data_IF_757612943849
#
_entry.id   IF_757612943849
#
_cell.length_a   1.000
_cell.length_b   1.000
_cell.length_c   1.000
_cell.angle_alpha   90.00
_cell.angle_beta   90.00
_cell.angle_gamma   90.00
#
_symmetry.space_group_name_H-M   'P 1'
#
loop_
_entity.id
_entity.type
_entity.pdbx_description
1 polymer ?
#
# COMPACT_ATOMS: atom_id res chain seq x y z
N UNK A 1 -11.28 -23.84 50.44
CA UNK A 1 -11.68 -23.65 48.93
C UNK A 1 -11.07 -22.47 47.98
N UNK A 2 -9.46 -22.68 48.05
CA UNK A 2 -8.29 -22.16 47.73
C UNK A 2 -8.91 -21.41 46.40
N UNK A 3 -9.48 -20.37 45.94
CA UNK A 3 -8.92 -19.55 44.38
C UNK A 3 -8.08 -19.83 43.91
N UNK A 4 -7.40 -20.60 43.10
CA UNK A 4 -6.51 -20.51 42.35
C UNK A 4 -6.20 -19.04 41.06
N UNK A 5 -5.93 -18.18 41.95
CA UNK A 5 -5.40 -16.65 41.04
C UNK A 5 -4.16 -17.08 40.02
N UNK A 6 -4.52 -17.57 38.72
CA UNK A 6 -3.44 -17.35 37.95
C UNK A 6 -3.43 -16.25 37.30
N UNK A 7 -2.24 -15.63 38.12
CA UNK A 7 -1.19 -14.66 37.88
C UNK A 7 -0.56 -14.91 36.47
N UNK A 8 -1.45 -14.64 35.11
CA UNK A 8 -0.18 -14.82 34.22
C UNK A 8 0.66 -13.72 34.38
N UNK A 9 2.08 -14.33 34.51
CA UNK A 9 3.22 -13.22 34.52
C UNK A 9 3.31 -12.76 33.58
N UNK A 10 3.38 -11.69 33.45
CA UNK A 10 3.54 -11.01 32.18
C UNK A 10 5.07 -10.72 31.83
N UNK A 11 5.71 -11.83 31.58
CA UNK A 11 7.29 -12.34 30.66
C UNK A 11 7.30 -11.31 29.99
N UNK A 12 8.08 -10.52 30.21
CA UNK A 12 8.46 -9.31 29.06
C UNK A 12 10.05 -10.56 27.89
N UNK A 13 8.85 -10.36 27.05
CA UNK A 13 9.39 -11.01 25.73
C UNK A 13 10.63 -10.57 25.64
N UNK A 14 11.66 -11.69 25.55
CA UNK A 14 13.11 -11.42 24.56
C UNK A 14 12.92 -10.52 23.22
N UNK A 15 13.53 -10.00 22.84
CA UNK A 15 13.69 -9.46 21.72
C UNK A 15 13.95 -10.39 20.45
N UNK A 16 14.62 -11.72 21.00
CA UNK A 16 15.10 -12.96 19.95
C UNK A 16 14.02 -13.54 20.10
N UNK A 17 13.21 -14.09 20.88
CA UNK A 17 11.51 -14.60 21.05
C UNK A 17 10.87 -13.87 20.18
N UNK A 18 10.68 -12.32 20.11
CA UNK A 18 9.99 -11.79 19.42
C UNK A 18 9.94 -11.54 17.84
N UNK A 19 11.19 -11.63 17.24
CA UNK A 19 11.84 -11.94 15.94
C UNK A 19 11.15 -13.27 15.50
N UNK A 20 11.60 -14.50 15.71
CA UNK A 20 11.21 -15.56 15.73
C UNK A 20 9.61 -15.48 15.65
N UNK A 21 8.82 -15.31 16.06
CA UNK A 21 7.65 -15.41 16.76
C UNK A 21 6.96 -14.42 14.89
N UNK A 22 7.61 -13.18 14.95
CA UNK A 22 7.29 -12.99 13.94
C UNK A 22 7.54 -13.26 12.60
N UNK A 23 8.44 -14.00 12.39
CA UNK A 23 9.10 -14.72 11.44
C UNK A 23 8.09 -16.13 11.10
N UNK A 24 7.75 -16.89 11.91
CA UNK A 24 6.48 -17.75 11.65
C UNK A 24 5.42 -17.27 11.66
N UNK A 25 5.15 -16.19 11.94
CA UNK A 25 3.73 -15.40 11.90
C UNK A 25 3.34 -15.03 10.38
N UNK A 26 4.92 -14.60 9.69
CA UNK A 26 5.07 -13.84 8.41
C UNK A 26 5.15 -15.13 7.78
N UNK A 27 6.09 -16.10 7.96
CA UNK A 27 5.87 -17.17 7.13
C UNK A 27 4.32 -18.18 6.98
N UNK A 28 3.55 -17.84 7.97
CA UNK A 28 2.29 -18.71 7.66
C UNK A 28 1.35 -17.79 7.16
N UNK A 29 1.53 -16.43 7.55
CA UNK A 29 1.01 -15.80 6.19
C UNK A 29 0.61 -15.76 5.42
N UNK A 30 2.35 -15.71 4.48
CA UNK A 30 2.22 -15.92 3.05
C UNK A 30 2.24 -17.30 2.47
N UNK A 31 2.09 -18.16 3.19
CA UNK A 31 1.46 -19.95 3.02
C UNK A 31 -0.20 -19.57 2.37
N UNK A 32 -0.99 -18.56 3.65
CA UNK A 32 -2.40 -18.77 4.21
C UNK A 32 -2.52 -17.73 2.80
N UNK A 33 -2.06 -16.15 2.27
CA UNK A 33 -3.00 -15.57 1.38
C UNK A 33 -2.51 -16.65 -0.01
N UNK A 34 -3.99 -16.11 -0.71
CA UNK A 34 -4.16 -17.01 -1.77
C UNK A 34 -2.91 -16.42 -3.17
N UNK A 35 -2.09 -17.65 -3.52
CA UNK A 35 -1.39 -17.01 -4.29
C UNK A 35 -1.53 -16.12 -5.69
N UNK A 36 -2.91 -15.96 -5.86
CA UNK A 36 -3.64 -15.40 -7.10
C UNK A 36 -3.57 -13.86 -6.66
N UNK A 37 -3.69 -13.63 -5.44
CA UNK A 37 -4.24 -12.80 -5.00
C UNK A 37 -2.74 -11.96 -4.72
N UNK A 38 -1.42 -12.52 -4.13
CA UNK A 38 -0.64 -12.16 -3.56
C UNK A 38 0.36 -11.67 -4.73
N UNK A 39 -0.09 -12.28 -6.04
CA UNK A 39 0.59 -11.89 -7.47
C UNK A 39 0.25 -10.85 -8.10
N UNK A 40 -1.07 -10.69 -7.97
CA UNK A 40 -2.21 -10.08 -8.44
C UNK A 40 -1.48 -8.59 -7.77
N UNK A 41 -1.48 -8.85 -6.64
CA UNK A 41 -1.05 -7.52 -5.36
C UNK A 41 0.81 -7.09 -6.01
N UNK A 42 1.51 -7.84 -6.13
CA UNK A 42 2.98 -7.51 -6.24
C UNK A 42 2.89 -6.93 -8.31
N UNK A 43 2.50 -7.61 -9.13
CA UNK A 43 2.08 -7.20 -10.14
C UNK A 43 1.37 -5.27 -10.51
N UNK A 44 0.47 -5.54 -9.78
CA UNK A 44 0.04 -3.87 -9.77
C UNK A 44 0.69 -3.14 -9.19
N UNK A 45 1.53 -3.43 -7.82
CA UNK A 45 2.63 -2.38 -7.55
C UNK A 45 4.05 -2.11 -8.35
N UNK A 46 4.30 -2.79 -8.74
CA UNK A 46 5.02 -3.04 -9.79
C UNK A 46 4.97 -2.40 -10.66
N UNK A 47 3.82 -2.58 -11.19
CA UNK A 47 3.06 -2.41 -12.91
C UNK A 47 3.07 -0.67 -12.74
N UNK A 48 2.07 -0.23 -11.73
CA UNK A 48 1.93 1.41 -11.28
C UNK A 48 3.17 2.10 -11.24
N UNK A 49 4.51 1.75 -10.50
CA UNK A 49 5.64 2.60 -10.13
C UNK A 49 6.35 2.45 -11.44
N UNK A 50 6.65 1.58 -12.79
CA UNK A 50 6.74 1.69 -14.29
C UNK A 50 5.92 2.23 -14.91
N UNK A 51 4.71 2.56 -15.15
CA UNK A 51 3.42 3.02 -15.68
C UNK A 51 3.90 4.74 -15.15
N UNK A 52 4.42 4.86 -13.94
CA UNK A 52 4.63 6.25 -13.62
C UNK A 52 5.65 7.37 -13.95
N UNK A 53 6.31 6.25 -14.81
CA UNK A 53 7.54 6.87 -15.86
C UNK A 53 6.92 8.12 -17.06
N UNK A 54 5.26 7.54 -17.16
CA UNK A 54 4.59 8.19 -18.42
C UNK A 54 3.25 8.99 -17.82
N UNK A 55 3.65 10.68 -18.17
CA UNK A 55 2.57 11.18 -17.62
C UNK A 55 1.31 11.13 -18.78
N UNK A 56 0.16 10.65 -18.92
CA UNK A 56 -0.22 10.86 -19.47
C UNK A 56 -1.84 11.65 -20.02
N UNK A 57 -1.69 12.50 -19.00
CA UNK A 57 -2.63 13.56 -19.26
C UNK A 57 -1.84 15.10 -18.63
N UNK A 58 -1.42 15.88 -19.57
CA UNK A 58 -0.88 17.23 -19.05
C UNK A 58 -1.45 18.44 -19.58
N UNK A 59 -1.97 19.22 -18.59
CA UNK A 59 -2.81 20.67 -18.82
C UNK A 59 -2.02 21.92 -17.77
N UNK A 60 -2.74 22.86 -17.76
CA UNK A 60 -2.08 24.37 -16.99
C UNK A 60 -2.13 23.52 -15.28
N UNK A 61 -3.27 22.77 -15.20
CA UNK A 61 -4.05 22.96 -13.75
C UNK A 61 -4.09 21.18 -13.59
N UNK A 62 -4.02 20.27 -14.26
CA UNK A 62 -4.32 18.83 -14.11
C UNK A 62 -2.86 18.27 -14.93
N UNK A 63 -2.77 16.99 -13.77
CA UNK A 63 -1.05 16.82 -14.67
C UNK A 63 -1.79 14.96 -14.26
N UNK A 64 -1.53 13.67 -14.96
CA UNK A 64 -1.95 12.35 -14.33
C UNK A 64 -0.56 11.34 -14.98
N UNK A 65 -0.40 10.52 -14.35
CA UNK A 65 0.92 9.43 -14.52
C UNK A 65 -0.20 8.55 -15.06
N UNK A 66 0.41 7.39 -15.74
CA UNK A 66 0.26 6.37 -16.16
C UNK A 66 -0.39 5.11 -14.77
N UNK A 67 0.65 5.41 -13.73
CA UNK A 67 0.28 4.36 -12.59
C UNK A 67 -1.18 4.69 -12.06
N UNK A 68 -1.98 5.79 -12.35
CA UNK A 68 -3.21 6.15 -11.57
C UNK A 68 -4.18 4.61 -12.61
N UNK A 69 -3.69 4.57 -13.74
CA UNK A 69 -4.61 3.51 -14.23
C UNK A 69 -4.54 2.15 -13.29
N UNK A 70 -3.55 1.76 -13.11
CA UNK A 70 -3.80 0.44 -12.31
C UNK A 70 -4.06 0.37 -10.76
N UNK A 71 -3.49 1.40 -10.02
CA UNK A 71 -3.73 1.67 -8.53
C UNK A 71 -4.52 1.38 -7.46
N UNK A 72 -5.95 1.19 -8.08
CA UNK A 72 -7.08 0.91 -7.29
C UNK A 72 -6.68 -0.40 -7.47
N UNK A 73 -6.52 -1.22 -8.33
CA UNK A 73 -5.85 -2.70 -8.37
C UNK A 73 -5.22 -3.11 -7.01
N UNK A 74 -4.55 -2.56 -6.74
CA UNK A 74 -3.57 -2.51 -5.37
C UNK A 74 -4.56 -2.04 -4.29
N UNK A 75 -5.21 -1.14 -3.95
CA UNK A 75 -5.89 -1.22 -3.11
C UNK A 75 -7.36 -2.19 -2.58
N UNK A 76 -7.70 -1.94 -3.59
CA UNK A 76 -8.57 -3.54 -3.78
C UNK A 76 -8.64 -4.80 -3.11
N UNK A 77 -7.05 -5.36 -3.70
CA UNK A 77 -6.22 -6.55 -3.31
C UNK A 77 -5.79 -6.52 -1.73
N UNK A 78 -5.65 -5.18 -1.17
CA UNK A 78 -4.68 -5.11 -0.27
C UNK A 78 -6.08 -5.20 0.98
N UNK A 79 -7.31 -4.36 0.62
CA UNK A 79 -8.45 -4.48 1.15
C UNK A 79 -9.04 -6.04 1.85
N UNK A 80 -8.97 -6.80 0.62
CA UNK A 80 -9.66 -7.91 0.88
C UNK A 80 -8.61 -8.45 1.98
N UNK A 81 -7.27 -8.24 1.74
CA UNK A 81 -6.21 -8.82 2.83
C UNK A 81 -6.43 -7.92 4.29
N UNK A 82 -7.11 -7.07 4.87
CA UNK A 82 -7.56 -6.52 5.61
C UNK A 82 -8.58 -6.91 5.70
N UNK A 83 -9.40 -6.91 5.85
CA UNK A 83 -10.90 -7.55 5.60
C UNK A 83 -10.59 -8.96 6.58
N UNK A 84 -10.30 -9.82 6.20
CA UNK A 84 -9.94 -11.56 6.23
C UNK A 84 -8.74 -11.39 7.46
N UNK A 85 -7.69 -10.97 7.11
CA UNK A 85 -6.67 -11.54 7.57
C UNK A 85 -5.74 -10.26 8.44
N UNK A 86 -6.47 -9.33 8.74
CA UNK A 86 -6.40 -8.27 9.25
C UNK A 86 -5.05 -7.14 8.94
N UNK A 87 -4.68 -5.92 9.94
CA UNK A 87 -4.36 -4.52 9.32
C UNK A 87 -2.86 -4.90 8.82
N UNK A 88 -2.22 -5.99 9.80
CA UNK A 88 -1.03 -6.26 9.94
C UNK A 88 -0.54 -7.19 9.12
N UNK A 89 -1.50 -8.31 8.43
CA UNK A 89 -1.46 -9.07 7.31
C UNK A 89 -0.66 -7.90 5.91
N UNK A 90 -1.82 -6.87 5.51
CA UNK A 90 -2.07 -6.10 4.40
C UNK A 90 -0.61 -5.51 4.96
N UNK A 91 -0.16 -4.83 5.86
CA UNK A 91 1.21 -4.10 6.09
C UNK A 91 2.33 -5.09 5.73
N UNK A 92 2.06 -6.52 5.77
CA UNK A 92 3.38 -7.15 5.70
C UNK A 92 3.26 -7.75 4.16
N UNK A 93 1.97 -7.47 3.83
CA UNK A 93 2.03 -7.73 2.13
C UNK A 93 2.77 -7.00 1.09
N UNK A 94 2.68 -5.36 2.09
CA UNK A 94 2.88 -4.24 1.27
C UNK A 94 4.29 -4.46 1.11
N UNK A 95 5.13 -4.33 2.44
CA UNK A 95 6.38 -4.60 2.74
C UNK A 95 7.32 -5.42 2.00
N UNK A 96 6.34 -6.86 1.52
CA UNK A 96 7.30 -8.04 1.05
C UNK A 96 6.98 -7.00 -1.12
N UNK A 97 6.07 -6.69 -1.49
CA UNK A 97 5.74 -6.10 -2.54
C UNK A 97 6.85 -5.05 -3.28
N UNK A 98 6.81 -4.29 -1.66
CA UNK A 98 7.93 -3.13 -1.99
C UNK A 98 9.59 -3.55 -1.89
N UNK A 99 9.80 -4.54 -1.27
CA UNK A 99 10.93 -5.38 -1.34
C UNK A 99 11.25 -6.14 -3.14
N UNK A 100 10.25 -6.64 -3.35
CA UNK A 100 9.86 -7.46 -4.82
C UNK A 100 10.38 -6.14 -5.47
N UNK A 101 9.63 -4.99 -5.36
CA UNK A 101 9.98 -3.67 -6.29
C UNK A 101 11.29 -3.26 -5.90
N UNK A 102 11.72 -3.24 -5.08
CA UNK A 102 13.20 -3.02 -5.14
C UNK A 102 14.61 -3.80 -5.66
N UNK A 103 13.89 -5.02 -5.36
CA UNK A 103 14.65 -6.25 -6.51
C UNK A 103 14.63 -5.62 -7.66
N UNK A 104 13.01 -5.39 -8.43
CA UNK A 104 13.05 -5.10 -9.94
C UNK A 104 13.65 -3.47 -10.47
N UNK A 105 13.48 -2.41 -9.65
CA UNK A 105 14.28 -1.47 -9.86
C UNK A 105 16.40 -1.30 -9.81
N UNK A 106 16.47 -2.79 -8.89
CA UNK A 106 18.01 -2.59 -8.87
C UNK A 106 18.63 -3.69 -10.01
N UNK A 107 17.33 -4.35 -10.65
CA UNK A 107 18.12 -5.83 -12.01
C UNK A 107 17.77 -4.08 -12.87
N UNK A 108 16.86 -3.19 -12.87
CA UNK A 108 16.57 -2.07 -13.79
C UNK A 108 17.52 -1.60 -14.07
N UNK A 109 18.06 -0.92 -12.87
CA UNK A 109 19.64 -0.15 -12.35
C UNK A 109 20.47 -0.52 -13.16
N UNK A 110 20.80 -2.15 -13.22
CA UNK A 110 21.90 -2.79 -13.02
C UNK A 110 22.22 -2.68 -15.11
N UNK A 111 20.78 -3.19 -15.77
CA UNK A 111 20.51 -3.39 -17.39
C UNK A 111 20.90 -1.58 -17.61
N UNK A 112 20.62 -0.80 -17.56
CA UNK A 112 20.37 0.50 -17.41
C UNK A 112 21.83 1.18 -17.65
N UNK A 113 23.19 0.52 -17.09
CA UNK A 113 24.01 0.62 -17.05
C UNK A 113 25.31 0.04 -17.75
N UNK A 114 24.57 -1.04 -18.70
CA UNK A 114 25.94 -2.06 -19.08
C UNK A 114 25.29 -1.23 -20.36
N UNK A 115 27.09 -1.13 -20.88
CA UNK A 115 26.99 -0.33 -22.38
C UNK A 115 26.43 -1.49 -23.31
N UNK A 116 25.45 -0.28 -24.39
CA UNK A 116 25.18 -1.27 -25.70
C UNK A 116 26.10 -0.43 -26.96
N UNK A 117 25.95 -1.02 -28.06
CA UNK A 117 26.83 -1.07 -29.04
C UNK A 117 25.47 -0.42 -29.84
N UNK A 118 24.06 0.07 -29.68
CA UNK A 118 23.53 1.27 -30.57
C UNK A 118 23.16 1.85 -29.61
N UNK A 119 23.26 3.66 -30.31
CA UNK A 119 22.72 4.59 -29.24
C UNK A 119 21.36 5.01 -28.94
N UNK A 120 20.58 3.98 -29.61
CA UNK A 120 19.61 4.14 -29.79
C UNK A 120 18.32 4.08 -28.51
N UNK A 121 19.33 3.23 -27.38
CA UNK A 121 18.63 2.74 -26.14
C UNK A 121 18.94 4.36 -24.96
N UNK A 122 19.30 5.50 -25.06
CA UNK A 122 19.06 6.17 -24.31
C UNK A 122 18.07 6.61 -23.41
N UNK A 123 16.86 7.01 -23.99
CA UNK A 123 15.66 6.56 -23.61
C UNK A 123 15.37 5.49 -22.84
N UNK A 124 15.43 4.50 -23.19
CA UNK A 124 15.29 3.32 -22.21
C UNK A 124 16.24 3.64 -21.04
N UNK A 125 17.14 3.33 -21.13
CA UNK A 125 18.14 3.33 -20.14
C UNK A 125 17.87 5.04 -19.30
N UNK A 126 17.39 5.87 -19.38
CA UNK A 126 16.55 7.02 -18.61
C UNK A 126 15.81 6.45 -17.89
N UNK A 127 14.71 6.25 -18.64
CA UNK A 127 13.53 5.56 -17.96
C UNK A 127 13.79 4.27 -16.92
N UNK A 128 14.47 3.33 -17.49
CA UNK A 128 14.10 1.85 -16.81
C UNK A 128 15.17 2.38 -15.61
N UNK A 129 16.38 2.98 -15.94
CA UNK A 129 17.71 3.67 -14.98
C UNK A 129 16.45 4.53 -13.50
N UNK A 130 15.71 5.26 -14.33
CA UNK A 130 15.06 6.71 -13.62
C UNK A 130 13.81 5.75 -12.40
N UNK A 131 14.00 4.64 -12.10
CA UNK A 131 12.44 3.69 -11.71
C UNK A 131 12.67 3.97 -10.30
N UNK A 132 13.60 3.64 -9.75
CA UNK A 132 14.44 4.00 -8.27
C UNK A 132 13.57 5.37 -7.95
N UNK A 133 13.83 6.35 -8.21
CA UNK A 133 13.33 7.41 -7.20
C UNK A 133 11.80 7.28 -7.08
N UNK A 134 10.81 6.76 -8.61
CA UNK A 134 9.69 6.62 -8.21
C UNK A 134 9.50 5.94 -7.05
N UNK A 135 9.79 4.50 -6.98
CA UNK A 135 9.89 3.65 -6.10
C UNK A 135 9.89 3.96 -4.40
N UNK A 136 10.96 4.97 -4.23
CA UNK A 136 11.57 6.04 -3.15
C UNK A 136 10.26 6.76 -2.88
N UNK A 137 9.82 7.60 -3.78
CA UNK A 137 8.99 8.38 -3.67
C UNK A 137 7.50 7.79 -3.35
N UNK A 138 7.27 6.48 -3.41
CA UNK A 138 6.28 5.85 -3.23
C UNK A 138 6.10 5.03 -2.38
N UNK A 139 7.44 4.74 -1.46
CA UNK A 139 7.75 4.20 -0.21
C UNK A 139 7.60 4.86 0.87
N UNK A 140 8.25 6.64 0.66
CA UNK A 140 7.91 7.79 1.63
C UNK A 140 6.45 8.05 1.82
N UNK A 141 5.95 7.91 0.64
CA UNK A 141 4.26 8.37 0.59
C UNK A 141 3.31 7.25 1.32
N UNK A 142 3.84 6.02 0.91
CA UNK A 142 2.81 5.20 1.54
C UNK A 142 3.01 5.28 2.95
N UNK A 143 4.50 5.12 3.41
CA UNK A 143 4.87 5.30 5.08
C UNK A 143 3.79 6.29 5.52
N UNK A 144 4.01 7.48 5.24
CA UNK A 144 3.91 8.78 5.52
C UNK A 144 2.21 8.96 5.45
N UNK A 145 1.37 8.51 4.62
CA UNK A 145 0.08 8.66 4.46
C UNK A 145 -0.64 6.93 5.37
N UNK A 146 0.05 6.38 5.78
CA UNK A 146 -0.22 5.26 6.77
C UNK A 146 -0.10 6.04 8.22
N UNK A 147 0.56 6.96 8.46
CA UNK A 147 0.19 7.59 9.61
C UNK A 147 -0.60 8.16 10.31
N UNK A 148 -0.92 9.66 8.34
CA UNK A 148 -2.10 10.31 8.69
C UNK A 148 -3.26 9.11 8.86
N UNK A 149 -3.29 8.39 8.10
CA UNK A 149 -4.84 7.50 7.64
C UNK A 149 -5.44 6.54 9.99
N UNK A 150 -3.72 6.19 9.92
CA UNK A 150 -3.78 5.46 11.75
C UNK A 150 -4.46 6.90 12.44
N UNK A 151 -4.31 8.01 12.22
CA UNK A 151 -4.03 9.02 13.17
C UNK A 151 -5.40 9.26 13.02
N UNK A 152 -6.31 9.62 11.64
CA UNK A 152 -7.24 10.26 12.11
C UNK A 152 -7.97 9.23 12.19
N UNK A 153 -7.71 7.89 11.85
CA UNK A 153 -8.94 6.48 11.69
C UNK A 153 -9.21 6.62 13.56
N UNK A 154 -8.02 7.28 14.46
CA UNK A 154 -8.21 7.20 16.07
C UNK A 154 -9.00 8.48 16.46
N UNK A 155 -8.75 9.37 15.83
CA UNK A 155 -9.09 11.45 16.02
C UNK A 155 -10.60 11.02 15.79
N UNK A 156 -10.69 10.50 14.73
CA UNK A 156 -12.49 10.02 14.14
C UNK A 156 -13.29 9.34 15.30
N UNK A 157 -12.58 8.15 15.77
CA UNK A 157 -13.19 7.37 16.20
C UNK A 157 -13.41 8.16 18.22
N UNK A 158 -12.78 8.98 18.42
CA UNK A 158 -13.03 9.38 19.89
C UNK A 158 -14.50 10.31 19.58
N UNK A 159 -14.46 11.20 18.36
CA UNK A 159 -15.67 11.82 18.29
C UNK A 159 -16.85 10.93 18.56
N UNK A 160 -16.81 9.44 18.14
CA UNK A 160 -18.37 8.93 18.53
C UNK A 160 -18.09 8.13 19.74
N UNK A 161 -17.89 8.50 20.84
CA UNK A 161 -17.34 7.44 21.84
C UNK A 161 -18.93 7.65 22.78
N UNK A 162 -19.94 7.73 22.27
CA UNK A 162 -21.31 7.54 23.21
C UNK A 162 -21.68 5.98 22.04
N UNK A 163 -21.20 6.08 20.70
CA UNK A 163 -21.45 4.63 19.87
C UNK A 163 -20.43 4.14 19.05
N UNK A 164 -19.52 3.95 19.27
CA UNK A 164 -18.21 3.67 18.84
C UNK A 164 -18.37 2.82 17.62
N UNK A 165 -19.38 1.76 18.15
CA UNK A 165 -19.72 0.42 17.06
C UNK A 165 -20.57 0.87 15.81
N UNK A 166 -21.24 1.97 15.75
CA UNK A 166 -22.63 2.44 15.01
C UNK A 166 -22.15 2.29 13.69
N UNK A 167 -23.08 1.89 12.78
CA UNK A 167 -22.79 1.85 11.54
C UNK A 167 -22.02 2.89 10.87
N UNK A 168 -22.87 4.61 11.52
CA UNK A 168 -22.54 5.43 10.86
C UNK A 168 -21.09 6.05 11.43
N UNK A 169 -20.73 5.73 12.60
CA UNK A 169 -19.07 5.53 13.37
C UNK A 169 -18.62 4.97 12.11
N UNK A 170 -18.83 3.72 12.00
CA UNK A 170 -17.98 2.68 11.18
C UNK A 170 -17.18 3.63 10.05
N UNK A 171 -18.85 3.99 9.37
CA UNK A 171 -18.88 4.51 7.85
C UNK A 171 -18.23 5.71 7.75
N UNK A 172 -18.47 6.76 8.69
CA UNK A 172 -17.58 7.76 8.62
C UNK A 172 -15.93 7.89 8.76
N UNK A 173 -15.58 6.94 9.48
CA UNK A 173 -14.23 6.68 10.13
C UNK A 173 -13.59 6.02 8.71
N UNK A 174 -13.84 5.10 8.06
CA UNK A 174 -13.82 4.50 7.19
C UNK A 174 -13.27 5.43 6.17
N UNK A 175 -14.44 5.95 5.34
CA UNK A 175 -14.12 6.76 4.27
C UNK A 175 -13.72 7.71 4.31
N UNK A 176 -13.49 8.72 5.53
CA UNK A 176 -12.86 10.25 5.74
C UNK A 176 -11.36 9.73 5.80
N UNK A 177 -11.37 8.81 6.94
CA UNK A 177 -9.52 8.08 6.83
C UNK A 177 -9.40 7.76 5.62
N UNK A 178 -9.78 6.80 4.91
CA UNK A 178 -9.35 6.45 3.76
C UNK A 178 -9.07 7.13 2.50
N UNK A 179 -10.13 8.38 1.90
CA UNK A 179 -9.49 9.48 1.49
C UNK A 179 -9.00 10.36 1.84
N UNK A 180 -8.68 10.80 2.88
CA UNK A 180 -7.43 11.57 3.43
C UNK A 180 -6.30 10.92 3.39
N UNK A 181 -6.26 9.22 3.62
CA UNK A 181 -5.22 9.14 3.55
C UNK A 181 -4.46 9.13 1.74
N UNK A 182 -5.64 8.41 0.84
CA UNK A 182 -5.26 8.51 0.16
C UNK A 182 -4.73 9.91 -1.04
N UNK A 183 -5.41 10.56 -0.42
CA UNK A 183 -5.03 11.79 -1.09
C UNK A 183 -3.85 12.56 -0.62
N UNK A 184 -3.53 12.08 0.94
CA UNK A 184 -2.01 12.49 1.02
C UNK A 184 -0.90 11.67 0.60
N UNK A 185 -1.19 10.40 0.45
CA UNK A 185 -0.25 9.22 -0.32
C UNK A 185 0.06 9.89 -2.04
N UNK A 186 -1.01 10.38 -2.57
CA UNK A 186 -0.84 10.90 -4.07
C UNK A 186 0.08 12.48 -3.91
N UNK A 187 -0.71 12.88 -3.05
CA UNK A 187 -0.02 14.30 -3.07
C UNK A 187 1.75 14.10 -2.41
N UNK A 188 2.59 13.63 -1.55
CA UNK A 188 3.72 13.01 -1.57
C UNK A 188 3.91 12.48 -2.97
N UNK A 189 3.45 11.56 -3.03
CA UNK A 189 3.96 10.79 -4.01
C UNK A 189 4.05 12.07 -5.25
N UNK A 190 3.36 12.55 -5.69
CA UNK A 190 3.80 13.36 -7.03
C UNK A 190 4.41 14.62 -7.14
N UNK A 191 4.42 14.89 -5.80
CA UNK A 191 5.32 15.72 -4.88
C UNK A 191 6.69 15.65 -5.27
N UNK A 192 7.01 14.60 -4.35
CA UNK A 192 8.16 13.93 -4.49
C UNK A 192 8.95 13.57 -6.17
N UNK A 193 7.95 12.70 -6.46
CA UNK A 193 8.25 12.52 -8.14
C UNK A 193 8.33 13.14 -8.92
N UNK A 194 6.91 14.28 -9.40
CA UNK A 194 7.25 15.29 -10.32
C UNK A 194 8.10 16.75 -10.08
N UNK A 195 7.90 16.55 -8.78
CA UNK A 195 8.14 17.95 -8.59
C UNK A 195 9.64 18.45 -7.83
N UNK A 196 10.45 17.21 -7.32
CA UNK A 196 11.50 17.48 -6.81
C UNK A 196 12.50 16.29 -7.57
N UNK A 197 12.19 15.16 -8.27
CA UNK A 197 13.23 14.18 -8.52
C UNK A 197 13.12 14.26 -10.22
N UNK A 198 11.90 14.71 -10.65
CA UNK A 198 11.68 14.41 -12.32
C UNK A 198 12.84 15.99 -12.55
N UNK A 199 12.90 16.27 -12.27
CA UNK A 199 13.67 17.77 -12.54
C UNK A 199 14.93 17.42 -12.52
N UNK A 200 15.57 16.63 -11.66
CA UNK A 200 16.71 16.19 -11.58
C UNK A 200 17.19 15.38 -12.66
N UNK A 201 16.54 14.42 -13.00
CA UNK A 201 16.61 13.24 -13.53
C UNK A 201 15.72 12.97 -15.24
N UNK A 202 14.84 13.65 -15.27
CA UNK A 202 14.44 14.17 -16.65
C UNK A 202 14.71 15.06 -17.12
N UNK A 203 15.55 15.60 -17.36
CA UNK A 203 15.92 16.86 -18.37
C UNK A 203 15.29 18.53 -17.86
N UNK A 204 14.57 18.59 -16.59
CA UNK A 204 14.12 19.53 -16.36
C UNK A 204 12.58 18.96 -16.04
N UNK A 205 12.07 17.96 -16.59
CA UNK A 205 10.58 17.66 -16.82
C UNK A 205 10.20 18.14 -14.89
N UNK A 206 8.74 18.82 -15.09
CA UNK A 206 8.50 19.14 -14.07
C UNK A 206 6.87 19.52 -14.09
N UNK A 207 6.44 19.20 -12.78
CA UNK A 207 4.67 19.79 -12.34
C UNK A 207 5.12 20.61 -11.65
N UNK A 208 3.84 21.65 -11.86
CA UNK A 208 3.82 22.49 -10.94
C UNK A 208 2.69 21.84 -9.63
N UNK A 209 2.46 22.37 -8.77
CA UNK A 209 2.35 22.39 -7.50
C UNK A 209 0.61 22.00 -7.25
N UNK A 210 0.12 23.00 -8.23
CA UNK A 210 -1.35 22.74 -8.48
C UNK A 210 -1.39 21.61 -9.25
N UNK A 211 -0.54 21.20 -9.93
CA UNK A 211 -0.81 19.59 -10.99
C UNK A 211 -0.90 18.87 -9.78
N UNK A 212 0.10 18.82 -8.87
CA UNK A 212 0.12 17.73 -8.36
C UNK A 212 -0.85 17.64 -7.03
N UNK A 213 -1.36 18.87 -6.93
CA UNK A 213 -2.84 18.75 -6.41
C UNK A 213 -3.77 18.36 -6.35
N UNK A 214 -4.33 18.80 -7.76
CA UNK A 214 -5.66 18.42 -8.64
C UNK A 214 -5.32 16.69 -9.33
N UNK A 215 -4.03 16.39 -9.49
CA UNK A 215 -3.65 14.80 -9.43
C UNK A 215 -4.05 14.15 -8.39
N UNK A 216 -3.54 14.08 -7.13
CA UNK A 216 -4.08 13.85 -6.08
C UNK A 216 -4.91 13.89 -5.69
N UNK A 217 -6.09 14.40 -5.60
CA UNK A 217 -7.53 14.99 -5.76
C UNK A 217 -8.14 14.22 -6.64
N UNK A 218 -7.81 13.96 -7.46
CA UNK A 218 -8.42 13.37 -8.45
C UNK A 218 -7.98 11.52 -8.15
N UNK A 219 -7.03 11.81 -8.06
CA UNK A 219 -6.66 10.27 -7.78
C UNK A 219 -7.57 9.38 -6.30
N UNK A 220 -7.50 10.36 -5.37
CA UNK A 220 -8.46 9.91 -3.85
C UNK A 220 -9.78 9.85 -4.47
N UNK A 221 -10.16 10.64 -4.95
CA UNK A 221 -11.43 10.46 -5.54
C UNK A 221 -11.94 9.20 -6.32
N UNK A 222 -11.10 8.84 -7.25
CA UNK A 222 -11.45 7.98 -8.34
C UNK A 222 -11.08 6.24 -7.69
N UNK A 223 -10.28 6.46 -6.69
CA UNK A 223 -9.76 5.66 -5.93
C UNK A 223 -11.15 4.89 -4.93
N UNK A 224 -11.56 6.43 -4.24
CA UNK A 224 -12.81 6.07 -3.42
C UNK A 224 -14.05 5.30 -4.34
N UNK A 225 -14.28 6.09 -5.42
CA UNK A 225 -15.13 5.67 -6.28
C UNK A 225 -15.13 3.97 -6.82
N UNK A 226 -13.92 3.95 -7.23
CA UNK A 226 -13.18 2.38 -7.55
C UNK A 226 -13.55 1.49 -5.67
N UNK A 227 -13.16 2.02 -4.67
CA UNK A 227 -13.58 0.89 -3.76
C UNK A 227 -14.89 0.78 -3.43
N UNK A 228 -15.77 1.51 -3.40
CA UNK A 228 -17.22 1.66 -3.44
C UNK A 228 -17.55 0.64 -4.35
N UNK A 229 -17.20 0.88 -5.78
CA UNK A 229 -17.53 -0.12 -6.82
C UNK A 229 -17.24 -1.71 -6.67
N UNK A 230 -16.10 -1.88 -6.17
CA UNK A 230 -15.38 -2.95 -5.99
C UNK A 230 -15.41 -3.89 -4.75
N UNK A 231 -15.43 -2.86 -3.65
CA UNK A 231 -16.16 -3.73 -2.80
C UNK A 231 -16.93 -4.64 -2.36
N UNK A 232 -18.26 -5.17 -3.66
CA UNK A 232 -18.93 -5.98 -2.89
C UNK A 232 -18.42 -7.05 -3.34
N UNK A 233 -17.26 -7.69 -4.49
CA UNK A 233 -16.93 -8.51 -4.86
C UNK A 233 -15.33 -8.20 -3.91
N UNK A 234 -14.77 -7.75 -3.25
CA UNK A 234 -13.73 -8.16 -2.50
C UNK A 234 -14.54 -8.69 -1.14
N UNK A 235 -16.53 -8.66 -0.79
CA UNK A 235 -16.67 -9.18 0.12
C UNK A 235 -17.29 -9.95 -0.03
N UNK A 236 -17.75 -10.79 -1.44
CA UNK A 236 -18.17 -11.76 -2.06
C UNK A 236 -16.95 -13.06 -1.64
N UNK A 237 -15.41 -12.42 -1.98
CA UNK A 237 -14.22 -13.13 -2.22
C UNK A 237 -14.14 -13.66 -0.72
N UNK A 238 -14.19 -12.57 0.00
CA UNK A 238 -13.64 -12.32 2.10
C UNK A 238 -14.37 -13.48 2.42
N UNK A 239 -15.78 -13.86 2.30
CA UNK A 239 -17.00 -14.47 2.63
C UNK A 239 -16.66 -15.66 2.34
N UNK A 240 -16.21 -15.76 0.78
CA UNK A 240 -16.18 -17.53 0.47
C UNK A 240 -15.00 -17.74 1.26
N UNK A 241 -13.36 -17.18 1.32
CA UNK A 241 -12.69 -17.46 2.29
C UNK A 241 -13.07 -17.95 4.06
N UNK A 242 -13.75 -16.80 4.27
CA UNK A 242 -14.49 -17.45 5.48
C UNK A 242 -15.16 -18.55 5.57
N UNK A 243 -16.17 -18.90 4.62
CA UNK A 243 -15.95 -20.32 4.15
C UNK A 243 -15.68 -21.48 3.86
N UNK A 244 -14.41 -21.35 3.99
CA UNK A 244 -13.83 -22.14 3.37
C UNK A 244 -12.37 -22.53 3.79
N UNK A 245 -12.31 -21.42 4.84
CA UNK A 245 -11.59 -21.93 5.96
C UNK A 245 -9.97 -21.62 5.45
N UNK A 246 -9.92 -20.30 4.74
CA UNK A 246 -8.55 -20.19 4.17
C UNK A 246 -7.60 -19.23 5.40
N UNK A 247 -6.88 -20.13 5.09
CA UNK A 247 -5.55 -18.72 6.42
C UNK A 247 -6.10 -19.39 7.39
N UNK A 248 -6.78 -20.36 8.18
CA UNK A 248 -7.04 -20.86 9.90
C UNK A 248 -6.08 -21.00 10.42
N UNK A 249 -4.83 -21.45 9.98
CA UNK A 249 -3.79 -21.62 10.85
C UNK A 249 -2.87 -20.45 10.86
N UNK A 250 -3.18 -19.17 10.19
CA UNK A 250 -2.58 -18.17 10.60
C UNK A 250 -3.70 -16.92 11.47
N UNK A 251 -4.71 -17.48 11.24
CA UNK A 251 -6.06 -17.03 12.51
C UNK A 251 -6.13 -17.63 13.38
N UNK A 252 -5.84 -18.95 13.75
CA UNK A 252 -5.63 -19.56 15.10
C UNK A 252 -4.21 -18.93 15.44
N UNK A 253 -3.15 -19.21 14.80
CA UNK A 253 -1.72 -18.35 15.66
C UNK A 253 -1.82 -17.14 16.07
N UNK A 254 -2.32 -16.06 15.14
CA UNK A 254 -2.41 -14.67 15.96
C UNK A 254 -3.58 -14.58 17.05
N UNK A 255 -4.85 -15.30 16.94
CA UNK A 255 -5.84 -15.23 18.21
C UNK A 255 -5.45 -15.99 19.52
N UNK A 256 -4.51 -17.18 19.68
CA UNK A 256 -3.89 -17.28 20.73
C UNK A 256 -2.96 -16.57 21.45
N UNK A 257 -2.41 -15.36 20.73
CA UNK A 257 -1.75 -14.60 21.28
C UNK A 257 -2.52 -13.19 22.05
N UNK A 258 -3.87 -12.80 21.62
CA UNK A 258 -4.64 -11.88 22.29
C UNK A 258 -4.77 -12.80 23.56
#
# INVERSE_FOLDING_TARGET
KEKNMNYKINRRRSFKEWIVEEYEATKLLFRSIPAGLLTLFVVAVVTMNILANKTIVQTTYLALDGGFLISWLSFLAMDMVVKHFGPKAANKMTVFALLVNLLVCFIFYIVSIIPTPYEDYTVFNQIIGGTWFILLSSAIAFISSGFINNFLNYGIGTMFRKNPNGKTAFFTRSYISTFVGQFCDNLIFSTLTFMFFAPIFWNGFSWTFIQCLTCSLLGALVELVMEVLFSPLGFMVTKKWHKTGVGEQYLAYINRKI
#
